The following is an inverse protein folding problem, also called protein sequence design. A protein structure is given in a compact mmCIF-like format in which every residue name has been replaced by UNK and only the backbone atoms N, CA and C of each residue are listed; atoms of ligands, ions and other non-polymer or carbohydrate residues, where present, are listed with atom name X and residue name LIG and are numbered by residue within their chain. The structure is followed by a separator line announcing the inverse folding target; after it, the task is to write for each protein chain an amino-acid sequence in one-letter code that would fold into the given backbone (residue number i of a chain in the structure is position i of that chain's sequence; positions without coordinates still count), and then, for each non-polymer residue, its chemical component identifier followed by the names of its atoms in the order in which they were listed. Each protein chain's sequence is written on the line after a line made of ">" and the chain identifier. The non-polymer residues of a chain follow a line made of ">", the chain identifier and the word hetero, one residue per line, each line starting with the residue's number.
data_IF_874552161550
#
_entry.id   IF_874552161550
#
_cell.length_a   1.000
_cell.length_b   1.000
_cell.length_c   1.000
_cell.angle_alpha   90.00
_cell.angle_beta   90.00
_cell.angle_gamma   90.00
#
_symmetry.space_group_name_H-M   'P 1'
#
loop_
_entity.id
_entity.type
_entity.pdbx_description
1 polymer ?
#
# COMPACT_ATOMS: atom_id res chain seq x y z
N UNK A 1 4.02 14.12 3.68
CA UNK A 1 4.68 14.07 4.43
C UNK A 1 5.97 14.78 4.60
N UNK A 2 7.06 13.39 4.61
CA UNK A 2 8.36 13.31 4.39
C UNK A 2 8.60 14.26 3.22
N UNK A 3 8.24 15.14 2.32
CA UNK A 3 8.55 16.33 1.18
C UNK A 3 7.74 17.44 1.87
N UNK A 4 7.44 17.62 2.93
CA UNK A 4 7.28 18.86 3.31
C UNK A 4 5.99 19.08 3.96
N UNK A 5 4.72 18.12 3.79
CA UNK A 5 3.34 18.19 4.19
C UNK A 5 3.67 18.10 5.64
N UNK A 6 1.87 19.11 6.17
CA UNK A 6 2.13 18.94 7.67
C UNK A 6 0.44 19.31 7.62
N UNK A 7 -0.28 18.28 7.68
CA UNK A 7 -1.71 18.27 7.88
C UNK A 7 -1.45 17.64 9.12
N UNK A 8 -2.84 18.34 9.74
CA UNK A 8 -3.11 17.86 11.38
C UNK A 8 -3.00 16.41 11.44
N UNK A 9 -3.45 15.90 10.61
CA UNK A 9 -3.45 14.15 10.30
C UNK A 9 -3.27 13.43 9.32
N UNK A 10 -3.28 12.24 9.30
CA UNK A 10 -2.62 11.36 8.08
C UNK A 10 -3.48 10.18 7.97
N UNK A 11 -3.63 9.22 6.93
CA UNK A 11 -3.77 8.27 6.73
C UNK A 11 -3.22 7.27 5.55
N UNK A 12 -2.56 6.40 6.19
CA UNK A 12 -1.75 5.30 5.43
C UNK A 12 -2.87 3.91 5.25
N UNK A 13 -3.55 3.80 4.26
CA UNK A 13 -4.38 2.78 4.23
C UNK A 13 -3.59 1.33 2.79
N UNK A 14 -3.99 0.42 3.20
CA UNK A 14 -3.62 -1.02 2.08
C UNK A 14 -1.80 -0.57 1.93
N UNK A 15 -0.97 0.00 2.79
CA UNK A 15 0.34 -0.23 2.81
C UNK A 15 0.94 -1.05 3.46
N UNK A 16 2.26 -1.59 3.62
CA UNK A 16 2.90 -1.96 5.28
C UNK A 16 4.30 -0.98 4.84
N UNK A 17 5.12 -1.58 5.65
CA UNK A 17 6.70 -1.05 6.16
C UNK A 17 7.82 -1.46 4.94
N UNK A 18 7.51 -2.69 4.30
CA UNK A 18 8.43 -3.04 3.44
C UNK A 18 7.88 -1.81 1.86
N UNK A 19 6.70 -1.83 1.02
CA UNK A 19 6.35 -0.98 0.50
C UNK A 19 6.85 0.35 0.65
N UNK A 20 6.90 0.64 2.03
CA UNK A 20 7.94 2.10 1.57
C UNK A 20 9.23 2.42 1.91
N UNK A 21 9.52 1.00 2.21
CA UNK A 21 11.31 0.94 2.81
C UNK A 21 12.19 0.20 0.96
N UNK A 22 11.33 0.00 0.04
CA UNK A 22 11.97 -0.56 -0.97
C UNK A 22 12.11 -2.11 -0.70
N UNK A 23 12.04 -2.63 0.88
CA UNK A 23 12.23 -4.07 0.69
C UNK A 23 11.30 -5.52 0.45
N UNK A 24 10.62 -4.49 -0.40
CA UNK A 24 9.76 -5.86 -0.84
C UNK A 24 10.25 -6.97 -1.87
N UNK A 25 9.98 -8.43 -2.19
CA UNK A 25 10.08 -9.01 -3.21
C UNK A 25 8.99 -8.83 -3.98
N UNK A 26 8.17 -7.89 -3.88
CA UNK A 26 6.68 -7.34 -4.64
C UNK A 26 7.12 -6.59 -5.80
N UNK A 27 8.49 -5.93 -5.82
CA UNK A 27 8.87 -5.37 -7.41
C UNK A 27 8.94 -6.23 -7.97
N UNK A 28 9.80 -7.49 -7.42
CA UNK A 28 9.84 -9.12 -8.39
C UNK A 28 8.49 -9.37 -9.25
N UNK A 29 8.02 -9.62 -8.29
CA UNK A 29 6.27 -9.84 -8.69
C UNK A 29 5.84 -9.57 -9.53
N UNK A 30 5.62 -8.11 -9.44
CA UNK A 30 5.43 -7.40 -10.88
C UNK A 30 6.22 -7.21 -11.98
N UNK A 31 7.71 -7.25 -11.68
CA UNK A 31 8.47 -6.98 -12.60
C UNK A 31 7.76 -8.71 -13.31
N UNK A 32 8.07 -9.48 -12.74
CA UNK A 32 7.43 -10.61 -13.37
C UNK A 32 5.67 -11.17 -14.49
N UNK A 33 5.30 -10.82 -13.94
CA UNK A 33 3.87 -10.21 -14.31
C UNK A 33 3.56 -9.15 -15.39
N UNK A 34 4.61 -8.29 -15.46
CA UNK A 34 4.62 -7.39 -16.35
C UNK A 34 5.10 -7.94 -18.01
N UNK A 35 6.26 -8.73 -17.17
CA UNK A 35 7.33 -9.09 -18.42
C UNK A 35 6.30 -10.35 -19.06
N UNK A 36 5.50 -11.02 -18.55
CA UNK A 36 4.49 -12.09 -18.65
C UNK A 36 3.60 -11.73 -19.31
N UNK A 37 3.18 -10.51 -19.11
CA UNK A 37 2.25 -9.50 -20.16
C UNK A 37 2.73 -9.33 -21.48
N UNK A 38 3.98 -8.86 -21.12
CA UNK A 38 4.67 -8.23 -22.47
C UNK A 38 4.87 -9.67 -23.58
N UNK A 39 5.47 -10.46 -22.98
CA UNK A 39 5.72 -11.88 -23.31
C UNK A 39 4.86 -12.43 -24.43
N UNK A 40 3.25 -11.77 -24.32
CA UNK A 40 1.74 -12.62 -24.45
C UNK A 40 1.67 -14.04 -23.13
N UNK A 41 2.24 -14.05 -22.77
CA UNK A 41 1.65 -15.43 -21.58
C UNK A 41 0.74 -15.62 -21.28
N UNK A 42 0.06 -16.58 -20.97
CA UNK A 42 -1.13 -17.21 -20.71
C UNK A 42 -1.68 -16.33 -19.12
N UNK A 43 -2.47 -15.71 -18.50
CA UNK A 43 -2.69 -15.34 -17.70
C UNK A 43 -4.25 -15.71 -16.91
N UNK A 44 -3.22 -16.82 -15.64
CA UNK A 44 -3.85 -17.00 -14.79
C UNK A 44 -4.93 -16.14 -13.58
N UNK A 45 -6.37 -16.49 -13.75
CA UNK A 45 -7.26 -15.40 -13.03
C UNK A 45 -6.97 -15.19 -12.02
N UNK A 46 -6.69 -13.93 -11.19
CA UNK A 46 -6.38 -13.28 -9.91
C UNK A 46 -4.93 -13.39 -9.95
N UNK A 47 -4.42 -13.36 -10.37
CA UNK A 47 -2.63 -13.38 -10.18
C UNK A 47 -2.53 -12.42 -10.58
N UNK A 48 -1.51 -11.60 -10.39
CA UNK A 48 -1.07 -10.40 -10.40
C UNK A 48 -1.30 -9.68 -11.96
N UNK A 49 -0.76 -10.76 -13.04
CA UNK A 49 -0.72 -10.39 -14.44
C UNK A 49 -2.05 -10.30 -14.74
N UNK A 50 -3.11 -10.61 -14.37
CA UNK A 50 -4.80 -10.44 -14.17
C UNK A 50 -4.75 -9.08 -13.95
N UNK A 51 -4.96 -9.10 -12.75
CA UNK A 51 -5.38 -7.33 -12.04
C UNK A 51 -4.30 -6.84 -13.20
N UNK A 52 -3.64 -6.57 -13.41
CA UNK A 52 -2.44 -5.48 -14.26
C UNK A 52 -3.34 -5.49 -15.36
N UNK A 53 -3.64 -6.89 -15.79
CA UNK A 53 -4.73 -6.81 -17.40
C UNK A 53 -5.69 -5.62 -17.41
N UNK A 54 -6.56 -6.18 -16.52
CA UNK A 54 -7.85 -5.70 -15.51
C UNK A 54 -8.02 -4.21 -16.07
N UNK A 55 -6.57 -3.37 -15.32
CA UNK A 55 -6.05 -2.13 -15.05
C UNK A 55 -6.16 -1.35 -16.47
N UNK A 56 -5.83 -2.36 -17.50
CA UNK A 56 -6.05 -1.94 -18.99
C UNK A 56 -4.55 -0.87 -19.37
N UNK A 57 -3.37 -0.81 -18.71
CA UNK A 57 -2.56 -0.43 -18.55
C UNK A 57 -1.72 -0.67 -19.39
N UNK A 58 -0.16 -0.16 -20.35
CA UNK A 58 0.28 -0.81 -20.96
C UNK A 58 1.33 -1.21 -19.80
N UNK A 59 1.89 -2.56 -20.77
CA UNK A 59 2.98 -2.93 -19.23
C UNK A 59 4.06 -2.87 -19.26
N UNK A 60 4.51 -2.48 -20.67
CA UNK A 60 5.73 -1.48 -21.31
C UNK A 60 6.09 -0.50 -20.33
N UNK A 61 4.81 0.30 -20.08
CA UNK A 61 4.96 1.45 -19.65
C UNK A 61 5.15 1.47 -18.21
N UNK A 62 4.20 0.47 -17.55
CA UNK A 62 4.04 0.28 -15.95
C UNK A 62 5.26 -0.23 -15.35
N UNK A 63 5.89 -1.10 -16.22
CA UNK A 63 7.60 -1.62 -16.17
C UNK A 63 8.55 -0.27 -15.73
N UNK A 64 8.32 0.72 -16.50
CA UNK A 64 9.10 1.69 -15.72
C UNK A 64 8.71 2.24 -15.05
N UNK A 65 7.38 2.54 -14.90
CA UNK A 65 6.53 3.08 -13.68
C UNK A 65 7.74 2.52 -12.11
N UNK A 66 7.45 0.96 -11.92
CA UNK A 66 8.15 0.12 -10.81
C UNK A 66 9.45 0.17 -11.04
N UNK A 67 10.14 1.11 -11.95
CA UNK A 67 11.65 1.12 -11.91
C UNK A 67 11.67 2.95 -10.97
N UNK A 68 10.83 3.70 -11.00
CA UNK A 68 10.60 4.27 -10.12
C UNK A 68 10.87 4.65 -8.78
N UNK A 69 10.42 3.65 -8.64
CA UNK A 69 9.87 3.33 -6.86
C UNK A 69 10.88 3.70 -6.07
N UNK A 70 10.68 5.00 -5.00
CA UNK A 70 11.68 5.77 -4.52
C UNK A 70 11.52 5.28 -2.80
N UNK A 71 12.43 4.83 -1.72
CA UNK A 71 11.78 4.38 -0.31
C UNK A 71 11.98 5.82 -0.23
N UNK A 72 10.84 5.85 1.07
CA UNK A 72 10.69 7.04 2.08
C UNK A 72 11.80 7.08 3.60
N UNK A 73 12.71 7.65 3.02
CA UNK A 73 13.60 7.75 4.35
C UNK A 73 12.83 8.31 5.93
N UNK A 74 13.81 8.37 6.61
CA UNK A 74 13.28 9.45 8.10
C UNK A 74 12.07 9.39 8.81
N UNK A 75 11.11 8.02 8.32
CA UNK A 75 9.94 8.04 9.21
C UNK A 75 9.66 8.69 10.20
N UNK A 76 10.84 8.15 11.22
CA UNK A 76 10.80 8.72 12.69
C UNK A 76 11.09 10.14 12.61
N UNK A 77 11.11 10.83 11.71
CA UNK A 77 11.08 12.64 11.45
C UNK A 77 9.35 12.89 11.04
N UNK A 78 8.37 11.99 10.90
CA UNK A 78 7.23 12.31 10.67
C UNK A 78 6.47 12.42 11.86
N UNK A 79 6.26 13.59 12.29
CA UNK A 79 5.42 13.54 13.63
C UNK A 79 4.14 14.15 13.35
N UNK A 80 3.60 14.32 12.12
CA UNK A 80 2.15 13.87 11.94
C UNK A 80 1.51 12.66 12.18
N UNK A 81 0.53 13.25 13.13
CA UNK A 81 -0.26 11.52 13.52
C UNK A 81 -0.82 10.90 12.84
N UNK A 82 -0.35 9.87 12.65
CA UNK A 82 -0.88 8.96 11.18
C UNK A 82 -1.20 8.06 11.77
N UNK A 83 -2.40 7.25 11.12
CA UNK A 83 -2.97 5.95 11.07
C UNK A 83 -2.78 5.00 9.96
N UNK A 84 -2.75 4.03 9.97
CA UNK A 84 -2.30 2.63 9.30
C UNK A 84 -2.96 1.56 9.61
N UNK A 85 -3.60 1.65 8.54
CA UNK A 85 -4.96 0.48 8.10
C UNK A 85 -4.84 -0.19 7.34
N UNK A 86 -5.44 -1.56 7.46
CA UNK A 86 -5.61 -3.00 6.78
C UNK A 86 -6.71 -3.63 7.16
N UNK A 87 -7.16 -4.46 5.85
CA UNK A 87 -7.63 -5.33 6.15
C UNK A 87 -7.11 -6.69 7.31
N UNK A 88 -7.98 -7.29 8.50
CA UNK A 88 -7.40 -8.19 9.07
C UNK A 88 -7.15 -9.55 8.15
N UNK A 89 -7.92 -9.55 7.32
CA UNK A 89 -7.39 -11.14 6.09
C UNK A 89 -6.41 -10.30 5.16
N UNK A 90 -5.75 -9.24 5.07
CA UNK A 90 -4.45 -8.74 3.99
C UNK A 90 -3.44 -9.59 4.21
N UNK A 91 -3.02 -9.89 4.18
CA UNK A 91 -1.76 -11.04 4.52
C UNK A 91 -0.67 -10.27 3.76
N UNK A 92 -0.90 -9.65 2.83
CA UNK A 92 0.09 -9.20 1.37
C UNK A 92 0.41 -7.59 2.14
N UNK A 93 -0.40 -7.00 3.58
CA UNK A 93 0.24 -6.32 3.97
C UNK A 93 0.79 -6.31 5.40
N UNK A 94 1.39 -7.36 5.91
CA UNK A 94 2.08 -7.81 7.38
C UNK A 94 2.40 -7.27 7.54
N UNK A 95 3.33 -6.46 7.22
CA UNK A 95 4.19 -5.17 7.67
C UNK A 95 3.25 -3.86 8.19
N UNK A 96 2.17 -3.83 8.04
CA UNK A 96 1.22 -2.69 8.30
C UNK A 96 1.62 -2.35 10.31
N UNK A 97 1.65 -2.74 10.87
CA UNK A 97 1.81 -2.45 12.04
C UNK A 97 3.59 -2.02 12.31
N UNK A 98 4.16 -2.77 11.71
CA UNK A 98 5.89 -2.19 11.58
C UNK A 98 5.83 -0.82 10.87
N UNK A 99 4.85 -0.60 9.98
CA UNK A 99 4.83 0.54 9.48
C UNK A 99 4.17 1.90 10.48
N UNK A 100 3.34 1.41 11.16
CA UNK A 100 3.01 1.94 12.29
C UNK A 100 4.15 2.61 13.40
N UNK A 101 4.57 1.41 13.81
CA UNK A 101 5.71 1.58 15.02
C UNK A 101 6.76 2.38 14.18
N UNK A 102 7.26 2.56 12.88
CA UNK A 102 8.21 3.52 12.68
C UNK A 102 7.82 4.89 12.63
N UNK A 103 6.90 5.74 13.00
CA UNK A 103 6.19 6.81 13.17
C UNK A 103 5.87 7.01 14.65
N UNK A 104 6.70 8.13 14.94
CA UNK A 104 6.71 8.43 16.64
C UNK A 104 5.50 8.83 17.00
N UNK A 105 4.33 8.93 16.15
CA UNK A 105 3.05 9.51 16.55
C UNK A 105 2.13 8.45 15.39
N UNK A 106 2.71 7.43 14.90
CA UNK A 106 1.64 6.29 14.45
C UNK A 106 0.56 5.51 15.11
N UNK A 107 -0.33 5.37 14.34
CA UNK A 107 -1.26 3.98 14.98
C UNK A 107 -1.77 3.16 14.06
N UNK A 108 -1.67 1.99 14.76
CA UNK A 108 -2.14 0.57 13.39
C UNK A 108 -3.61 0.16 14.13
N UNK A 109 -4.22 0.15 13.32
CA UNK A 109 -5.67 -0.84 13.14
C UNK A 109 -6.06 -1.70 11.76
N UNK A 110 -6.89 -2.72 12.08
CA UNK A 110 -7.45 -3.59 10.85
C UNK A 110 -8.87 -3.45 11.15
N UNK A 111 -9.45 -3.73 9.98
CA UNK A 111 -10.68 -4.13 10.09
C UNK A 111 -11.04 -5.03 9.18
N UNK A 112 -12.49 -5.75 9.23
CA UNK A 112 -12.83 -6.64 8.64
C UNK A 112 -12.86 -6.95 6.64
N UNK A 113 -11.94 -8.14 6.65
CA UNK A 113 -12.04 -8.36 5.08
C UNK A 113 -10.33 -8.40 4.46
N UNK A 114 -10.22 -8.73 3.33
CA UNK A 114 -8.99 -9.01 2.56
C UNK A 114 -8.58 -7.40 1.86
N UNK A 115 -7.52 -7.41 1.40
CA UNK A 115 -7.24 -6.28 0.34
C UNK A 115 -8.12 -5.67 -0.18
N UNK A 116 -9.02 -6.59 -0.81
CA UNK A 116 -9.79 -5.93 -1.98
C UNK A 116 -11.17 -5.71 -1.54
N UNK A 117 -10.93 -6.79 -0.59
CA UNK A 117 -12.77 -6.20 0.66
C UNK A 117 -12.58 -5.30 0.92
N UNK A 118 -11.96 -4.74 2.37
CA UNK A 118 -11.49 -4.29 2.94
C UNK A 118 -11.78 -2.35 2.38
N UNK A 119 -11.48 -2.15 1.37
CA UNK A 119 -11.01 -1.07 0.55
C UNK A 119 -12.52 -0.64 0.52
N UNK A 120 -13.87 -1.30 0.36
CA UNK A 120 -14.73 -0.59 -0.07
C UNK A 120 -15.78 -0.63 1.30
N UNK A 121 -15.45 -1.42 2.33
CA UNK A 121 -15.81 -1.45 3.31
C UNK A 121 -16.75 -0.31 4.22
N UNK A 122 -17.72 0.06 4.85
CA UNK A 122 -17.93 0.80 5.71
C UNK A 122 -17.01 0.54 6.95
N UNK A 123 -16.17 -0.21 7.67
CA UNK A 123 -15.57 -0.19 8.72
C UNK A 123 -14.32 0.61 8.36
N UNK A 124 -13.80 0.80 6.92
CA UNK A 124 -12.75 1.22 6.79
C UNK A 124 -13.09 3.02 7.03
N UNK A 125 -14.23 3.14 5.82
CA UNK A 125 -14.57 4.13 6.28
C UNK A 125 -14.91 5.49 7.39
N UNK A 126 -15.27 4.35 8.33
CA UNK A 126 -15.86 4.34 9.96
C UNK A 126 -14.42 5.41 10.02
N UNK A 127 -13.29 4.13 10.30
CA UNK A 127 -12.09 3.93 11.22
C UNK A 127 -11.49 5.17 10.52
N UNK A 128 -11.25 5.66 9.12
CA UNK A 128 -10.92 7.02 8.88
C UNK A 128 -11.23 8.15 9.54
N UNK A 129 -12.74 8.10 9.15
CA UNK A 129 -13.59 9.22 9.96
C UNK A 129 -13.33 9.74 11.43
N UNK A 130 -13.26 8.61 11.82
CA UNK A 130 -12.98 8.83 13.62
C UNK A 130 -11.64 9.60 14.01
N UNK A 131 -10.90 8.80 13.33
CA UNK A 131 -9.49 9.06 13.28
C UNK A 131 -8.99 10.78 13.31
N UNK A 132 -9.39 11.33 11.63
CA UNK A 132 -9.49 12.40 11.46
C UNK A 132 -10.10 13.44 12.26
N UNK A 133 -11.48 13.05 11.99
CA UNK A 133 -12.28 13.77 13.11
C UNK A 133 -11.38 14.70 14.78
N UNK A 134 -10.27 13.87 15.08
CA UNK A 134 -10.09 13.78 16.64
C UNK A 134 -9.42 15.24 16.55
N UNK A 135 -9.49 15.61 17.35
CA UNK A 135 -9.08 17.42 18.16
C UNK A 135 -7.61 17.07 18.33
#
# INVERSE_FOLDING_TARGET
>A
LARGARPGRAVVAGQGLDAVQRTTSRTGTYHRALTALIDGEPVEPGSPAYWLRQGGGDPVALRHVLGTHVPTPDLHRITTPTLVLVGDEDDGHATADALAAALPNGRFARVPGTHFTAMSSAALTTAMAEFLAQA
#
